data_IF_260968489595
#
_entry.id   IF_260968489595
#
_cell.length_a   1.000
_cell.length_b   1.000
_cell.length_c   1.000
_cell.angle_alpha   90.00
_cell.angle_beta   90.00
_cell.angle_gamma   90.00
#
_symmetry.space_group_name_H-M   'P 1'
#
loop_
_entity.id
_entity.type
_entity.pdbx_description
1 polymer ?
#
# COMPACT_ATOMS: atom_id res chain seq x y z
N UNK A 1 -43.72 -3.01 -22.58
CA UNK A 1 -43.13 -3.51 -21.45
C UNK A 1 -42.89 -3.23 -21.18
N UNK A 2 -42.26 -2.76 -21.06
CA UNK A 2 -41.83 -2.48 -20.23
C UNK A 2 -41.45 -3.05 -19.91
N UNK A 3 -41.08 -2.93 -19.67
CA UNK A 3 -40.30 -3.39 -19.39
C UNK A 3 -40.08 -3.07 -19.17
N UNK A 4 -40.12 -3.04 -18.91
CA UNK A 4 -39.45 -3.19 -18.57
C UNK A 4 -39.19 -2.13 -18.38
N UNK A 5 -38.86 -2.04 -18.14
CA UNK A 5 -38.95 -0.90 -17.61
C UNK A 5 -38.25 -0.65 -16.91
N UNK A 6 -38.39 -1.13 -16.28
CA UNK A 6 -37.96 -0.54 -15.49
C UNK A 6 -37.03 0.09 -15.59
N UNK A 7 -36.98 -0.12 -16.26
CA UNK A 7 -35.73 -0.35 -16.60
C UNK A 7 -36.25 0.26 -17.47
N UNK A 8 -36.29 0.69 -17.76
CA UNK A 8 -36.70 0.94 -18.23
C UNK A 8 -36.79 1.74 -18.95
N UNK A 9 -37.34 1.99 -18.52
CA UNK A 9 -37.80 2.72 -18.18
C UNK A 9 -37.90 3.92 -18.51
N UNK A 10 -37.96 4.49 -18.66
CA UNK A 10 -37.52 4.91 -18.95
C UNK A 10 -37.17 5.74 -19.35
N UNK A 11 -37.87 6.31 -19.28
CA UNK A 11 -37.51 6.83 -20.43
C UNK A 11 -36.19 7.82 -20.31
N UNK A 12 -36.60 8.58 -21.06
CA UNK A 12 -35.54 9.70 -21.24
C UNK A 12 -35.22 10.55 -19.83
N UNK A 13 -35.93 11.00 -18.99
CA UNK A 13 -35.04 11.32 -17.98
C UNK A 13 -34.61 10.04 -16.87
N UNK A 14 -35.31 8.77 -17.31
CA UNK A 14 -35.22 7.15 -16.76
C UNK A 14 -33.23 7.52 -17.10
N UNK A 15 -33.14 7.69 -18.10
CA UNK A 15 -31.88 7.34 -18.86
C UNK A 15 -30.39 8.26 -18.39
N UNK A 16 -31.20 9.45 -18.06
CA UNK A 16 -30.30 10.44 -17.73
C UNK A 16 -29.46 10.43 -16.01
N UNK A 17 -31.03 9.43 -15.62
CA UNK A 17 -30.70 8.89 -13.92
C UNK A 17 -29.85 7.72 -13.93
N UNK A 18 -30.31 6.90 -14.68
CA UNK A 18 -29.48 5.56 -14.80
C UNK A 18 -28.00 6.37 -15.21
N UNK A 19 -27.64 6.62 -15.98
CA UNK A 19 -26.09 7.21 -16.72
C UNK A 19 -25.55 7.52 -15.51
N UNK A 20 -26.04 8.57 -14.54
CA UNK A 20 -25.32 8.94 -13.46
C UNK A 20 -25.48 8.03 -11.98
N UNK A 21 -25.94 7.05 -12.11
CA UNK A 21 -26.09 6.27 -10.90
C UNK A 21 -25.04 5.36 -11.45
N UNK A 22 -25.06 4.82 -12.57
CA UNK A 22 -23.58 3.99 -13.02
C UNK A 22 -21.90 4.73 -13.01
N UNK A 23 -22.34 5.95 -12.92
CA UNK A 23 -21.22 6.77 -13.07
C UNK A 23 -20.79 6.16 -11.56
N UNK A 24 -21.32 6.58 -10.85
CA UNK A 24 -21.32 6.83 -9.24
C UNK A 24 -21.28 5.29 -8.65
N UNK A 25 -21.79 4.44 -9.59
CA UNK A 25 -21.22 2.82 -8.88
C UNK A 25 -19.78 2.54 -9.38
N UNK A 26 -19.89 2.97 -10.68
CA UNK A 26 -18.37 2.75 -11.26
C UNK A 26 -17.22 3.37 -10.45
N UNK A 27 -17.62 4.68 -10.05
CA UNK A 27 -16.20 5.15 -9.14
C UNK A 27 -16.51 4.74 -7.45
N UNK A 28 -17.25 4.09 -7.27
CA UNK A 28 -17.36 3.00 -5.92
C UNK A 28 -16.94 2.14 -5.79
N UNK A 29 -17.16 1.14 -7.15
CA UNK A 29 -16.15 0.14 -7.29
C UNK A 29 -14.75 0.14 -7.47
N UNK A 30 -14.30 1.28 -8.40
CA UNK A 30 -13.14 1.62 -8.18
C UNK A 30 -12.19 1.68 -6.87
N UNK A 31 -12.82 2.35 -5.90
CA UNK A 31 -12.47 2.46 -4.75
C UNK A 31 -12.40 1.32 -3.76
N UNK A 32 -13.49 0.66 -4.24
CA UNK A 32 -13.75 -0.37 -2.88
C UNK A 32 -12.20 -1.75 -3.78
N UNK A 33 -12.16 -1.52 -4.87
CA UNK A 33 -10.90 -2.56 -5.56
C UNK A 33 -9.51 -1.94 -5.08
N UNK A 34 -9.53 -0.14 -5.12
CA UNK A 34 -8.38 0.31 -4.35
C UNK A 34 -7.99 -0.43 -3.31
N UNK A 35 -9.19 -0.16 -2.39
CA UNK A 35 -9.47 -0.65 -1.02
C UNK A 35 -9.05 -2.16 -0.68
N UNK A 36 -9.33 -3.40 -1.67
CA UNK A 36 -8.84 -3.97 -1.64
C UNK A 36 -7.16 -4.82 -1.78
N UNK A 37 -6.77 -3.80 -2.66
CA UNK A 37 -5.45 -3.83 -3.42
C UNK A 37 -4.52 -3.56 -2.08
N UNK A 38 -4.86 -2.53 -1.38
CA UNK A 38 -4.31 -2.01 0.03
C UNK A 38 -4.26 -3.07 1.14
N UNK A 39 -5.58 -3.38 1.04
CA UNK A 39 -5.66 -4.76 2.40
C UNK A 39 -5.00 -5.77 1.76
N UNK A 40 -4.98 -6.04 0.82
CA UNK A 40 -3.98 -7.52 0.25
C UNK A 40 -2.46 -7.28 0.40
N UNK A 41 -1.54 -6.31 0.58
CA UNK A 41 -0.95 -5.46 0.89
C UNK A 41 -0.37 -5.48 2.32
N UNK A 42 -1.13 -4.74 3.10
CA UNK A 42 -1.75 -5.40 4.41
C UNK A 42 -1.25 -6.50 4.75
N UNK A 43 -2.15 -7.44 4.47
CA UNK A 43 -2.10 -8.70 4.95
C UNK A 43 -0.44 -9.71 4.15
N UNK A 44 -0.09 -9.21 3.29
CA UNK A 44 1.19 -9.60 2.47
C UNK A 44 2.37 -9.15 3.43
N UNK A 45 2.39 -8.05 4.24
CA UNK A 45 3.66 -7.36 5.32
C UNK A 45 3.30 -8.29 6.28
N UNK A 46 1.92 -8.64 6.50
CA UNK A 46 1.78 -9.01 8.23
C UNK A 46 2.47 -10.50 7.93
N UNK A 47 2.13 -11.34 6.78
CA UNK A 47 2.35 -12.67 6.80
C UNK A 47 3.82 -12.91 6.53
N UNK A 48 4.83 -12.19 6.10
CA UNK A 48 5.91 -11.82 5.82
C UNK A 48 6.81 -11.64 6.56
N UNK A 49 6.14 -10.80 8.25
CA UNK A 49 7.12 -9.95 9.27
C UNK A 49 8.05 -10.95 9.67
N UNK A 50 8.01 -12.81 9.83
CA UNK A 50 8.93 -13.26 10.51
C UNK A 50 9.63 -14.32 9.40
N UNK A 51 9.48 -13.56 7.94
CA UNK A 51 10.60 -14.07 7.20
C UNK A 51 9.08 -14.54 5.87
N UNK A 52 10.15 -14.74 4.62
CA UNK A 52 9.30 -14.75 3.71
C UNK A 52 10.37 -15.08 2.29
N UNK A 53 9.91 -15.67 1.37
CA UNK A 53 10.79 -16.04 0.14
C UNK A 53 10.33 -15.21 -1.01
N UNK A 54 9.08 -14.51 -0.77
CA UNK A 54 8.35 -13.10 -1.46
C UNK A 54 9.42 -12.28 -2.00
N UNK A 55 9.49 -11.43 -2.83
CA UNK A 55 9.97 -10.45 -3.57
C UNK A 55 9.13 -9.03 -2.86
N UNK A 56 9.70 -7.90 -2.23
CA UNK A 56 9.04 -6.79 -1.84
C UNK A 56 8.30 -6.38 -3.52
N UNK A 57 8.95 -6.61 -4.23
CA UNK A 57 7.84 -6.18 -5.46
C UNK A 57 6.52 -6.74 -5.53
N UNK A 58 6.22 -7.26 -4.51
CA UNK A 58 5.16 -7.54 -4.27
C UNK A 58 4.51 -6.43 -3.69
N UNK A 59 4.91 -5.46 -3.28
CA UNK A 59 4.12 -4.36 -2.57
C UNK A 59 4.46 -3.02 -3.30
N UNK A 60 5.54 -2.83 -3.52
CA UNK A 60 6.39 -1.75 -4.30
C UNK A 60 6.85 -1.89 -5.76
N UNK A 61 7.64 -0.96 -6.02
CA UNK A 61 7.59 -1.38 -7.72
C UNK A 61 9.45 -1.61 -7.67
N UNK A 62 10.00 -2.01 -8.62
CA UNK A 62 11.60 -2.71 -8.31
C UNK A 62 12.37 -1.03 -8.30
N UNK A 63 12.10 0.15 -8.87
CA UNK A 63 12.62 1.37 -8.82
C UNK A 63 12.47 1.69 -7.45
N UNK A 64 11.83 1.19 -6.55
CA UNK A 64 11.58 1.88 -4.96
C UNK A 64 12.22 1.13 -4.34
N UNK A 65 13.13 0.55 -4.56
CA UNK A 65 13.82 -0.93 -3.94
C UNK A 65 14.96 0.39 -3.02
N UNK A 66 15.84 1.11 -4.03
CA UNK A 66 16.84 1.66 -3.11
C UNK A 66 16.46 3.02 -2.46
N UNK A 67 15.04 3.53 -2.54
CA UNK A 67 14.53 4.69 -1.76
C UNK A 67 13.79 3.90 -0.30
N UNK A 68 13.72 2.06 -0.73
CA UNK A 68 13.32 2.19 0.40
C UNK A 68 14.93 1.25 1.88
N UNK A 69 16.09 0.95 1.04
CA UNK A 69 17.01 0.66 0.99
C UNK A 69 17.24 1.61 1.77
N UNK A 70 17.63 3.02 1.77
CA UNK A 70 18.19 4.22 2.45
C UNK A 70 17.19 4.57 3.38
N UNK A 71 15.53 4.70 3.52
CA UNK A 71 14.52 4.42 4.91
C UNK A 71 15.41 3.73 5.76
N UNK A 72 15.26 2.01 5.26
CA UNK A 72 15.68 0.92 6.27
C UNK A 72 16.98 1.45 6.87
N UNK A 73 18.22 1.71 6.00
CA UNK A 73 19.04 2.07 6.94
C UNK A 73 19.04 3.46 7.80
N UNK A 74 18.43 4.49 7.15
CA UNK A 74 18.04 5.23 8.54
C UNK A 74 16.74 4.93 9.95
N UNK A 75 16.48 4.07 9.61
CA UNK A 75 15.63 3.32 10.74
C UNK A 75 16.12 2.40 11.85
N UNK A 76 17.66 1.81 11.19
CA UNK A 76 18.28 0.96 11.89
C UNK A 76 18.93 1.60 13.42
N UNK A 77 18.80 1.02 14.52
CA UNK A 77 19.49 1.34 15.68
C UNK A 77 20.78 1.09 15.93
N UNK A 78 20.89 1.22 17.26
CA UNK A 78 22.40 0.64 17.76
C UNK A 78 22.31 -0.80 18.61
N UNK A 79 21.29 -1.65 18.70
CA UNK A 79 21.27 -3.01 18.99
C UNK A 79 20.99 -3.87 17.59
N UNK A 80 21.55 -5.08 18.01
CA UNK A 80 21.07 -5.81 16.38
C UNK A 80 19.41 -6.02 16.38
N UNK A 81 18.43 -5.76 17.53
CA UNK A 81 17.26 -6.16 16.88
C UNK A 81 16.51 -4.87 16.53
N UNK A 82 17.42 -4.10 16.34
CA UNK A 82 17.09 -2.88 15.85
C UNK A 82 17.34 -2.39 14.18
N UNK A 83 18.54 -3.38 13.86
CA UNK A 83 19.11 -3.85 12.20
C UNK A 83 17.90 -4.37 11.54
N UNK A 84 17.85 -4.15 10.47
CA UNK A 84 16.61 -5.16 9.82
C UNK A 84 17.44 -6.44 9.40
N UNK A 85 16.95 -7.60 9.87
CA UNK A 85 17.62 -8.94 9.64
C UNK A 85 17.02 -9.75 8.77
N UNK A 86 16.45 -8.98 7.70
CA UNK A 86 16.04 -9.88 6.38
C UNK A 86 16.86 -9.03 4.78
N UNK A 87 16.97 -10.12 4.15
CA UNK A 87 17.56 -9.72 2.90
C UNK A 87 17.19 -8.63 2.30
N UNK A 88 18.03 -7.91 1.64
CA UNK A 88 17.47 -6.62 1.11
C UNK A 88 16.72 -7.07 -0.05
N UNK A 89 15.28 -6.01 -0.42
CA UNK A 89 14.48 -6.70 -1.63
C UNK A 89 13.67 -7.50 -1.53
N UNK A 90 13.68 -8.56 -0.05
CA UNK A 90 12.53 -9.68 0.20
C UNK A 90 11.40 -8.65 0.69
N UNK A 91 10.27 -9.64 0.69
CA UNK A 91 9.10 -9.20 1.05
C UNK A 91 8.95 -8.57 2.97
N UNK A 92 9.87 -9.43 3.64
CA UNK A 92 10.24 -10.03 4.78
C UNK A 92 11.02 -8.46 5.34
N UNK A 93 12.07 -8.27 4.31
CA UNK A 93 12.65 -6.75 4.29
C UNK A 93 11.79 -5.53 4.50
N UNK A 94 10.70 -5.67 3.36
CA UNK A 94 9.96 -4.83 3.36
C UNK A 94 9.04 -4.41 4.17
N UNK A 95 8.71 -5.68 4.87
CA UNK A 95 7.51 -5.62 6.04
C UNK A 95 8.24 -4.80 7.13
N UNK A 96 9.60 -5.14 7.61
CA UNK A 96 10.16 -4.71 8.67
C UNK A 96 10.39 -3.63 8.62
N UNK A 97 10.45 -2.56 7.34
CA UNK A 97 10.59 -1.41 7.37
C UNK A 97 9.14 -0.61 7.42
N UNK A 98 7.83 -1.11 6.96
CA UNK A 98 6.60 -1.03 7.36
C UNK A 98 6.29 -0.74 8.59
N UNK A 99 6.94 -2.17 9.55
CA UNK A 99 6.52 -2.04 11.12
C UNK A 99 7.23 -0.94 12.03
N UNK A 100 8.50 -0.62 11.14
CA UNK A 100 9.61 0.21 11.84
C UNK A 100 8.47 1.77 11.66
N UNK A 101 8.70 2.13 11.09
CA UNK A 101 7.68 3.40 10.18
C UNK A 101 6.04 3.36 10.90
N UNK A 102 5.84 2.01 11.44
CA UNK A 102 4.23 2.25 12.00
C UNK A 102 4.22 2.39 13.46
N UNK A 103 5.64 2.03 13.50
CA UNK A 103 5.84 2.97 15.15
C UNK A 103 6.00 1.87 16.17
N UNK A 104 6.44 0.38 15.19
CA UNK A 104 7.03 -0.92 16.25
C UNK A 104 8.32 -0.56 16.38
N UNK A 105 8.53 -1.22 17.52
CA UNK A 105 10.11 -0.99 18.43
C UNK A 105 11.17 -2.05 18.53
N UNK A 106 11.04 -3.25 18.10
CA UNK A 106 11.55 -4.52 17.48
C UNK A 106 11.50 -5.37 18.63
N UNK A 107 10.84 -4.89 19.91
CA UNK A 107 11.43 -5.24 21.13
C UNK A 107 10.11 -6.51 21.78
N UNK A 108 8.77 -5.87 21.54
CA UNK A 108 7.67 -6.28 22.21
C UNK A 108 6.77 -6.86 21.17
N UNK A 109 5.19 -6.70 21.11
CA UNK A 109 4.46 -7.42 20.26
C UNK A 109 5.18 -7.24 18.67
N UNK A 110 5.08 -8.85 17.78
CA UNK A 110 5.10 -8.58 16.20
C UNK A 110 4.19 -7.65 16.05
N UNK A 111 4.49 -6.81 14.88
CA UNK A 111 3.77 -5.65 14.50
C UNK A 111 1.79 -6.31 13.64
N UNK A 112 0.94 -5.48 14.46
CA UNK A 112 0.03 -6.26 13.39
C UNK A 112 -0.69 -5.46 11.92
N UNK A 113 -1.65 -5.86 11.60
CA UNK A 113 -2.02 -5.59 10.14
C UNK A 113 -2.15 -3.28 10.73
N UNK A 114 -2.56 -3.39 11.73
CA UNK A 114 -2.88 -1.79 11.81
C UNK A 114 -1.73 -0.99 11.61
N UNK A 115 -0.58 -1.61 12.62
CA UNK A 115 1.22 -0.75 12.63
C UNK A 115 1.46 -0.88 11.03
N UNK A 116 1.36 -2.19 10.01
CA UNK A 116 1.93 -2.22 8.74
C UNK A 116 0.81 -1.04 8.03
N UNK A 117 -0.56 -0.88 8.21
CA UNK A 117 -1.46 0.01 7.27
C UNK A 117 -0.78 1.31 7.59
N UNK A 118 -0.11 1.89 8.78
CA UNK A 118 -0.15 2.92 9.20
C UNK A 118 1.70 3.48 8.63
N UNK A 119 2.36 1.98 8.41
CA UNK A 119 3.66 1.93 8.11
C UNK A 119 3.90 2.10 6.54
N UNK A 120 3.05 1.41 5.94
CA UNK A 120 2.67 1.16 4.40
C UNK A 120 2.66 2.52 3.92
N UNK A 121 1.14 3.73 4.45
CA UNK A 121 1.20 4.61 3.92
C UNK A 121 2.41 5.32 4.13
N UNK A 122 3.52 5.62 5.12
CA UNK A 122 4.05 6.82 5.57
C UNK A 122 5.52 6.26 4.99
N UNK A 123 6.18 4.53 4.57
CA UNK A 123 6.59 4.35 3.29
C UNK A 123 6.51 4.49 2.10
N UNK A 124 5.32 4.68 1.59
CA UNK A 124 4.77 5.32 0.05
C UNK A 124 5.34 6.72 -0.05
N UNK A 125 4.84 7.48 1.26
CA UNK A 125 4.85 8.89 1.14
C UNK A 125 6.67 9.34 1.45
N UNK A 126 7.20 8.56 1.90
CA UNK A 126 8.85 8.89 1.50
C UNK A 126 9.45 8.06 0.19
N UNK A 127 8.88 7.21 -0.40
CA UNK A 127 9.61 7.25 -1.49
C UNK A 127 9.44 8.02 -2.33
N UNK A 128 7.89 8.42 -2.01
CA UNK A 128 7.59 9.56 -3.50
C UNK A 128 8.23 10.70 -3.36
N UNK A 129 8.74 11.26 -1.87
CA UNK A 129 9.41 12.05 -1.58
C UNK A 129 10.75 12.11 -2.47
N UNK A 130 11.75 10.85 -1.92
CA UNK A 130 12.70 10.46 -2.29
C UNK A 130 12.44 10.68 -3.84
N UNK A 131 11.78 10.43 -4.79
CA UNK A 131 11.71 10.48 -5.89
C UNK A 131 11.80 11.94 -6.54
N UNK A 132 10.98 12.58 -5.65
CA UNK A 132 11.04 13.92 -5.90
C UNK A 132 11.96 14.49 -6.11
N UNK A 133 12.73 14.32 -4.82
CA UNK A 133 14.45 15.14 -4.32
C UNK A 133 15.48 14.68 -5.42
N UNK A 134 15.35 13.25 -5.63
CA UNK A 134 16.19 12.99 -6.90
C UNK A 134 15.83 13.18 -8.49
N UNK A 135 14.60 13.75 -8.61
CA UNK A 135 14.24 13.88 -10.13
C UNK A 135 14.57 15.59 -10.18
N UNK A 136 14.77 16.44 -9.04
CA UNK A 136 14.95 18.01 -8.97
C UNK A 136 16.22 18.25 -9.17
N UNK A 137 16.39 18.78 -10.32
CA UNK A 137 18.11 18.76 -10.78
C UNK A 137 18.18 20.03 -10.44
N UNK A 138 19.57 19.66 -10.34
CA UNK A 138 20.55 21.03 -9.55
C UNK A 138 21.25 22.19 -10.36
N UNK A 139 21.07 23.22 -9.09
CA UNK A 139 20.86 24.33 -9.81
C UNK A 139 22.04 25.16 -9.83
#
# INVERSE_FOLDING_TARGET
MAHRRGVLVLKSNGLDIEDSQLETAARLFNLAALGLVAAARIVQLVDARDGSKRPATDVIEATDIEAAAAISAALEGSTGRQRNPHEKGSLAWLSWIAARLGGWNCYYRPPGPKTMARGLDRLLDRIEGFKLAAATPDV
#
